data_IF_872833604420
#
_entry.id   IF_872833604420
#
_cell.length_a   1.000
_cell.length_b   1.000
_cell.length_c   1.000
_cell.angle_alpha   90.00
_cell.angle_beta   90.00
_cell.angle_gamma   90.00
#
_symmetry.space_group_name_H-M   'P 1'
#
loop_
_entity.id
_entity.type
_entity.pdbx_description
1 polymer ?
#
# COMPACT_ATOMS: atom_id res chain seq x y z
N UNK A 1 16.62 -6.54 1.83
CA UNK A 1 15.59 -7.27 3.27
C UNK A 1 14.54 -7.69 2.35
N UNK A 2 14.32 -8.87 2.31
CA UNK A 2 13.29 -9.74 2.08
C UNK A 2 11.80 -9.65 2.73
N UNK A 3 10.91 -9.25 1.76
CA UNK A 3 9.67 -8.64 2.25
C UNK A 3 8.72 -9.97 2.28
N UNK A 4 8.36 -10.23 3.38
CA UNK A 4 7.59 -10.83 3.49
C UNK A 4 6.10 -10.74 3.72
N UNK A 5 5.26 -12.63 3.58
CA UNK A 5 3.75 -11.87 3.30
C UNK A 5 3.09 -11.51 4.25
N UNK A 6 3.68 -12.05 5.74
CA UNK A 6 2.95 -10.93 6.92
C UNK A 6 3.12 -9.33 6.69
N UNK A 7 4.06 -8.46 6.26
CA UNK A 7 4.61 -7.24 6.23
C UNK A 7 3.77 -6.75 5.60
N UNK A 8 3.32 -7.50 3.83
CA UNK A 8 2.73 -7.17 3.05
C UNK A 8 0.97 -6.91 3.66
N UNK A 9 0.35 -8.01 4.13
CA UNK A 9 -0.58 -7.80 4.94
C UNK A 9 -0.83 -6.76 5.69
N UNK A 10 0.40 -6.60 6.33
CA UNK A 10 0.25 -5.42 7.54
C UNK A 10 0.57 -4.10 7.24
N UNK A 11 0.87 -4.00 5.89
CA UNK A 11 0.48 -2.70 5.22
C UNK A 11 -0.30 -2.37 4.84
N UNK A 12 -1.18 -3.38 3.63
CA UNK A 12 -2.59 -3.38 3.31
C UNK A 12 -3.53 -2.77 4.59
N UNK A 13 -3.54 -3.51 5.81
CA UNK A 13 -4.30 -2.62 7.10
C UNK A 13 -3.92 -1.67 7.20
N UNK A 14 -2.75 -1.09 7.18
CA UNK A 14 -2.59 0.06 7.65
C UNK A 14 -2.88 1.31 6.78
N UNK A 15 -2.86 0.99 5.21
CA UNK A 15 -3.16 1.94 4.20
C UNK A 15 -4.71 1.72 4.43
N UNK A 16 -5.75 0.79 4.31
CA UNK A 16 -6.95 0.78 4.63
C UNK A 16 -7.48 1.79 6.23
N UNK A 17 -6.57 1.56 7.10
CA UNK A 17 -7.01 2.57 8.64
C UNK A 17 -6.86 3.54 7.95
N UNK A 18 -5.53 4.43 7.27
CA UNK A 18 -5.28 5.70 6.99
C UNK A 18 -6.07 6.06 5.86
N UNK A 19 -6.84 5.68 5.66
CA UNK A 19 -8.11 5.85 4.64
C UNK A 19 -9.09 6.23 5.75
N UNK A 20 -9.46 5.94 6.69
CA UNK A 20 -9.96 6.81 7.59
C UNK A 20 -9.91 7.97 7.91
N UNK A 21 -8.26 8.62 7.84
CA UNK A 21 -8.15 9.57 8.19
C UNK A 21 -7.91 10.79 7.26
N UNK A 22 -7.91 10.25 5.90
CA UNK A 22 -8.11 11.32 4.79
C UNK A 22 -9.35 12.68 4.91
N UNK A 23 -8.98 13.45 4.91
CA UNK A 23 -9.63 14.83 4.76
C UNK A 23 -9.91 15.52 3.40
N UNK A 24 -8.71 15.22 2.34
CA UNK A 24 -9.21 15.91 1.03
C UNK A 24 -9.32 14.72 0.02
N UNK A 25 -9.35 13.72 0.46
CA UNK A 25 -9.08 12.80 -0.89
C UNK A 25 -10.70 11.79 -0.35
N UNK A 26 -11.36 11.32 -0.96
CA UNK A 26 -12.59 10.40 -1.23
C UNK A 26 -11.71 9.05 -0.72
N UNK A 27 -12.46 8.96 0.58
CA UNK A 27 -11.64 7.38 0.81
C UNK A 27 -12.16 6.34 0.44
N UNK A 28 -13.27 6.13 -0.22
CA UNK A 28 -13.70 5.30 -1.40
C UNK A 28 -13.04 5.15 -2.35
N UNK A 29 -12.72 6.10 -2.82
CA UNK A 29 -11.70 5.55 -3.92
C UNK A 29 -10.46 5.11 -4.00
N UNK A 30 -9.71 5.92 -2.70
CA UNK A 30 -8.66 5.42 -2.04
C UNK A 30 -8.24 4.13 -1.96
N UNK A 31 -9.61 3.47 -1.31
CA UNK A 31 -9.60 1.78 -0.96
C UNK A 31 -9.62 1.20 -2.46
N UNK A 32 -10.22 1.55 -2.80
CA UNK A 32 -10.17 1.19 -4.27
C UNK A 32 -9.09 1.13 -5.03
N UNK A 33 -8.24 2.19 -4.93
CA UNK A 33 -7.25 2.34 -5.52
C UNK A 33 -5.67 1.06 -4.49
N UNK A 34 -5.72 1.41 -3.39
CA UNK A 34 -5.07 0.00 -2.48
C UNK A 34 -5.60 -0.82 -2.66
N UNK A 35 -6.72 -1.41 -3.02
CA UNK A 35 -7.22 -2.75 -3.97
C UNK A 35 -6.23 -3.30 -5.03
N UNK A 36 -6.76 -2.69 -6.04
CA UNK A 36 -6.38 -2.79 -7.32
C UNK A 36 -4.74 -2.83 -7.75
N UNK A 37 -3.81 -1.75 -6.71
CA UNK A 37 -2.46 -1.66 -6.31
C UNK A 37 -1.49 -3.29 -5.82
N UNK A 38 -2.66 -3.75 -4.89
CA UNK A 38 -2.66 -4.85 -4.52
C UNK A 38 -2.62 -6.09 -5.25
N UNK A 39 -3.53 -6.08 -6.25
CA UNK A 39 -4.10 -7.05 -6.60
C UNK A 39 -3.27 -6.96 -8.15
N UNK A 40 -2.95 -5.81 -8.91
CA UNK A 40 -1.90 -5.85 -10.17
C UNK A 40 -0.52 -6.61 -9.74
N UNK A 41 -0.11 -5.87 -8.36
CA UNK A 41 1.12 -6.53 -7.26
C UNK A 41 1.01 -7.66 -7.40
N UNK A 42 0.04 -8.64 -7.15
CA UNK A 42 -0.02 -10.17 -6.66
C UNK A 42 1.08 -11.02 -7.60
N UNK A 43 0.65 -10.88 -8.52
CA UNK A 43 1.52 -11.84 -9.56
C UNK A 43 3.14 -11.20 -9.95
N UNK A 44 3.67 -10.49 -9.23
CA UNK A 44 5.00 -9.74 -8.97
C UNK A 44 6.21 -11.17 -8.40
N UNK A 45 6.94 -11.55 -9.36
CA UNK A 45 7.84 -12.75 -8.89
C UNK A 45 9.05 -12.05 -8.42
N UNK A 46 9.33 -10.88 -9.57
CA UNK A 46 11.08 -10.48 -8.58
C UNK A 46 10.69 -9.71 -7.68
N UNK A 47 11.44 -10.13 -6.75
CA UNK A 47 11.67 -9.82 -5.23
C UNK A 47 12.49 -8.56 -5.43
N UNK A 48 13.24 -7.79 -6.22
CA UNK A 48 13.35 -6.62 -6.50
C UNK A 48 11.70 -5.59 -6.82
N UNK A 49 10.98 -5.81 -7.66
CA UNK A 49 9.89 -5.21 -7.48
C UNK A 49 8.56 -5.42 -6.53
N UNK A 50 8.59 -6.78 -5.79
CA UNK A 50 8.05 -6.41 -4.24
C UNK A 50 8.74 -5.34 -3.31
N UNK A 51 9.95 -5.71 -3.15
CA UNK A 51 10.50 -4.41 -2.62
C UNK A 51 10.23 -3.22 -2.70
N UNK A 52 10.18 -2.96 -4.01
CA UNK A 52 10.09 -1.75 -3.97
C UNK A 52 8.23 -1.39 -3.98
N UNK A 53 7.42 -1.94 -4.64
CA UNK A 53 6.40 -1.83 -4.49
C UNK A 53 5.98 -1.61 -2.65
N UNK A 54 6.10 -2.35 -2.22
CA UNK A 54 6.37 -2.64 -0.45
C UNK A 54 6.65 -1.32 -0.15
N UNK A 55 7.96 -0.48 -0.34
CA UNK A 55 8.64 0.30 -0.02
C UNK A 55 8.18 1.94 -0.40
N UNK A 56 6.94 2.10 -1.89
CA UNK A 56 6.48 2.45 -2.09
C UNK A 56 5.25 3.55 -1.02
N UNK A 57 4.24 2.08 -0.09
CA UNK A 57 3.60 1.89 0.60
C UNK A 57 3.89 2.58 1.56
N UNK A 58 4.65 2.15 2.16
CA UNK A 58 5.68 2.59 3.52
C UNK A 58 5.70 4.38 3.45
N UNK A 59 6.34 4.48 2.32
CA UNK A 59 6.53 5.68 2.57
C UNK A 59 5.60 6.51 2.20
N UNK A 60 4.59 6.27 1.55
CA UNK A 60 3.19 7.33 1.47
C UNK A 60 2.54 7.18 3.25
N UNK A 61 2.37 6.18 3.65
CA UNK A 61 1.95 6.33 5.25
C UNK A 61 2.81 6.95 6.01
N UNK A 62 4.52 7.33 5.76
CA UNK A 62 5.31 8.07 6.37
C UNK A 62 5.28 9.60 6.16
N UNK A 63 4.92 9.37 4.63
CA UNK A 63 4.17 11.14 4.80
C UNK A 63 3.34 11.44 4.56
N UNK A 64 2.14 10.22 5.20
CA UNK A 64 1.04 10.91 5.12
C UNK A 64 0.40 11.60 4.08
N UNK A 65 0.35 11.87 3.22
CA UNK A 65 0.45 12.18 2.17
C UNK A 65 -0.01 11.96 0.49
N UNK A 66 -1.33 12.05 0.31
CA UNK A 66 -2.05 11.43 -0.84
C UNK A 66 -2.42 12.51 -2.22
N UNK A 67 -0.57 12.87 -2.85
CA UNK A 67 -0.35 13.84 -3.86
C UNK A 67 -0.87 13.14 -5.27
#
# INVERSE_FOLDING_TARGET
MQVTRTEVLKLYKHLIQYSKSLTLTDPAYFRRRVATEFRNNKELTKPKDITFAYQKGEALLKRRSVV
#
